data_IF_053049922057
#
_entry.id   IF_053049922057
#
_cell.length_a   1.000
_cell.length_b   1.000
_cell.length_c   1.000
_cell.angle_alpha   90.00
_cell.angle_beta   90.00
_cell.angle_gamma   90.00
#
_symmetry.space_group_name_H-M   'P 1'
#
loop_
_entity.id
_entity.type
_entity.pdbx_description
1 polymer ?
#
# COMPACT_ATOMS: atom_id res chain seq x y z
N UNK A 1 1.02 9.26 37.69
CA UNK A 1 0.25 9.81 37.08
C UNK A 1 1.19 9.30 35.42
N UNK A 2 0.61 8.29 34.99
CA UNK A 2 1.48 7.59 34.07
C UNK A 2 0.69 8.74 32.74
N UNK A 3 1.67 8.99 32.52
CA UNK A 3 1.41 9.74 30.93
C UNK A 3 0.96 8.48 30.06
N UNK A 4 -0.50 8.52 28.96
CA UNK A 4 -0.88 7.73 28.41
C UNK A 4 0.24 8.47 27.21
N UNK A 5 1.23 7.51 27.03
CA UNK A 5 1.48 7.41 26.03
C UNK A 5 0.99 7.37 24.89
N UNK A 6 1.29 8.66 23.52
CA UNK A 6 0.69 9.22 22.56
C UNK A 6 0.92 7.91 21.42
N UNK A 7 0.08 7.02 21.23
CA UNK A 7 0.41 5.93 19.98
C UNK A 7 0.85 6.72 18.89
N UNK A 8 2.10 5.86 18.36
CA UNK A 8 3.35 6.23 17.28
C UNK A 8 2.60 5.64 15.97
N UNK A 9 2.93 6.68 15.15
CA UNK A 9 3.11 6.07 13.70
C UNK A 9 4.07 5.08 13.55
N UNK A 10 3.58 3.86 12.45
CA UNK A 10 4.76 2.34 12.84
C UNK A 10 5.74 3.02 11.28
N UNK A 11 5.73 3.32 10.61
CA UNK A 11 6.26 4.09 9.56
C UNK A 11 6.86 5.27 9.72
N UNK A 12 6.70 6.34 10.49
CA UNK A 12 7.79 7.45 10.55
C UNK A 12 8.36 7.44 12.13
N UNK A 13 7.69 6.42 12.95
CA UNK A 13 7.94 6.82 14.50
C UNK A 13 7.94 8.34 14.88
N UNK A 14 6.70 9.32 14.48
CA UNK A 14 6.36 10.43 15.26
C UNK A 14 4.76 9.98 15.88
N UNK A 15 4.42 10.54 16.93
CA UNK A 15 3.47 10.80 17.48
C UNK A 15 1.89 10.93 16.85
N UNK A 16 0.90 10.29 16.83
CA UNK A 16 -0.44 10.12 16.00
C UNK A 16 -0.94 11.68 16.62
N UNK A 17 -1.39 12.83 15.86
CA UNK A 17 -2.51 13.74 16.39
C UNK A 17 -3.50 12.91 17.27
N UNK A 18 -4.32 13.83 18.22
CA UNK A 18 -5.59 13.58 18.45
C UNK A 18 -6.18 13.53 17.97
N UNK A 19 -6.44 13.90 16.67
CA UNK A 19 -7.66 13.43 16.09
C UNK A 19 -7.91 12.01 15.12
N UNK A 20 -6.69 11.22 15.04
CA UNK A 20 -6.00 10.11 14.24
C UNK A 20 -6.67 9.05 15.73
N UNK A 21 -5.96 9.72 16.72
CA UNK A 21 -6.34 8.89 18.14
C UNK A 21 -8.16 8.77 18.34
N UNK A 22 -8.41 10.21 18.38
CA UNK A 22 -9.90 10.10 18.59
C UNK A 22 -11.06 9.15 17.01
N UNK A 23 -10.42 9.16 15.93
CA UNK A 23 -11.16 9.04 14.58
C UNK A 23 -10.70 7.32 14.79
N UNK A 24 -9.84 6.71 15.28
CA UNK A 24 -8.96 5.33 15.56
C UNK A 24 -10.21 4.53 16.61
N UNK A 25 -10.90 5.29 17.44
CA UNK A 25 -11.77 4.79 18.95
C UNK A 25 -13.27 5.17 18.12
N UNK A 26 -13.47 6.24 17.49
CA UNK A 26 -14.82 6.62 17.02
C UNK A 26 -15.06 5.14 15.68
N UNK A 27 -13.81 4.29 14.98
CA UNK A 27 -14.12 3.19 13.94
C UNK A 27 -13.93 2.04 14.78
N UNK A 28 -13.88 2.10 16.19
CA UNK A 28 -13.02 0.88 16.58
C UNK A 28 -12.01 0.27 16.04
N UNK A 29 -11.22 1.14 15.60
CA UNK A 29 -10.00 0.45 14.22
C UNK A 29 -9.11 1.70 14.78
N UNK A 30 -7.70 1.23 15.84
CA UNK A 30 -6.20 1.94 15.67
C UNK A 30 -6.31 2.54 14.78
N UNK A 31 -5.50 3.80 14.66
CA UNK A 31 -4.84 4.10 13.57
C UNK A 31 -3.50 3.52 13.77
N UNK A 32 -2.92 2.80 13.08
CA UNK A 32 -1.59 2.58 12.50
C UNK A 32 -0.65 3.46 12.27
N UNK A 33 -1.27 4.10 11.00
CA UNK A 33 -0.06 5.05 10.61
C UNK A 33 -0.56 6.60 10.97
N UNK A 34 0.14 7.89 10.78
CA UNK A 34 -0.36 8.92 10.50
C UNK A 34 -0.93 8.99 9.24
N UNK A 35 -2.02 10.16 9.27
CA UNK A 35 -1.98 10.75 7.64
C UNK A 35 -0.72 10.75 6.54
N UNK A 36 0.25 11.69 7.44
CA UNK A 36 1.17 12.29 6.42
C UNK A 36 1.99 10.68 5.58
N UNK A 37 2.06 9.85 6.68
CA UNK A 37 2.29 8.92 5.68
C UNK A 37 1.76 8.28 5.17
N UNK A 38 0.15 7.78 5.41
CA UNK A 38 -0.74 7.48 4.58
C UNK A 38 -0.84 8.07 3.29
N UNK A 39 -0.59 9.41 3.09
CA UNK A 39 -0.48 10.25 2.02
C UNK A 39 0.40 10.59 0.87
N UNK A 40 1.25 9.28 1.25
CA UNK A 40 2.51 9.43 0.52
C UNK A 40 2.63 8.08 -0.04
N UNK A 41 1.65 7.28 0.33
CA UNK A 41 1.20 5.95 -0.66
C UNK A 41 0.44 6.52 -2.25
N UNK A 42 1.35 6.68 -3.44
CA UNK A 42 0.94 7.07 -4.33
C UNK A 42 0.12 5.82 -4.92
N UNK A 43 -0.77 6.47 -5.12
CA UNK A 43 -1.76 4.90 -6.46
C UNK A 43 -1.22 5.20 -7.52
N UNK A 44 -1.41 4.03 -8.28
CA UNK A 44 -0.84 3.83 -9.88
C UNK A 44 -2.34 5.04 -10.60
N UNK A 45 -1.94 5.81 -11.20
CA UNK A 45 -3.30 6.46 -11.97
C UNK A 45 -2.42 6.76 -13.45
N UNK A 46 -3.73 6.46 -14.26
CA UNK A 46 -3.38 7.28 -15.80
C UNK A 46 -2.71 5.75 -16.57
N UNK A 47 -2.26 5.91 -17.33
CA UNK A 47 -1.68 4.90 -18.06
C UNK A 47 -1.41 3.27 -17.34
N UNK A 48 -1.76 2.06 -17.54
CA UNK A 48 -0.58 1.33 -16.86
C UNK A 48 -0.92 -0.18 -18.02
N UNK A 49 0.08 -0.78 -17.65
CA UNK A 49 0.09 -2.45 -18.33
C UNK A 49 -1.86 -3.01 -17.41
N UNK A 50 -2.03 -3.82 -18.64
CA UNK A 50 -3.10 -3.95 -18.28
C UNK A 50 -3.03 -5.48 -17.50
N UNK A 51 -2.23 -6.21 -17.59
CA UNK A 51 -1.89 -7.26 -16.74
C UNK A 51 -1.49 -7.47 -15.49
N UNK A 52 -0.21 -6.36 -15.09
CA UNK A 52 0.04 -6.37 -14.04
C UNK A 52 -0.27 -5.32 -13.25
N UNK A 53 -1.19 -4.05 -13.62
CA UNK A 53 -1.09 -2.36 -13.31
C UNK A 53 -0.19 -1.68 -13.02
N UNK A 54 0.95 -2.32 -13.40
CA UNK A 54 2.28 -1.18 -13.29
C UNK A 54 2.20 -0.16 -14.35
N UNK A 55 2.61 1.29 -13.81
CA UNK A 55 2.64 2.36 -14.36
C UNK A 55 3.32 2.21 -15.72
N UNK A 56 3.33 2.51 -16.86
CA UNK A 56 3.99 2.60 -18.36
C UNK A 56 4.23 3.96 -18.76
N UNK A 57 5.19 4.27 -19.42
CA UNK A 57 5.48 5.64 -20.02
C UNK A 57 4.96 5.13 -21.39
N UNK A 58 5.17 3.89 -22.04
CA UNK A 58 4.51 3.88 -23.34
C UNK A 58 3.47 2.76 -23.59
N UNK A 59 2.62 2.60 -24.77
CA UNK A 59 1.38 2.07 -25.10
C UNK A 59 1.82 1.03 -26.34
N UNK A 60 3.08 0.38 -26.28
CA UNK A 60 3.30 -0.40 -26.91
C UNK A 60 2.40 -1.84 -26.35
N UNK A 61 0.88 -1.95 -27.28
CA UNK A 61 0.13 -2.90 -26.81
C UNK A 61 -0.65 -3.22 -25.28
N UNK A 62 -0.15 -1.70 -24.62
CA UNK A 62 -0.68 -1.55 -23.25
C UNK A 62 -0.11 -2.53 -22.01
N UNK A 63 1.10 -3.33 -22.49
CA UNK A 63 1.72 -4.36 -21.57
C UNK A 63 2.90 -3.96 -21.44
N UNK A 64 3.44 -4.43 -20.43
CA UNK A 64 4.90 -3.82 -19.66
C UNK A 64 6.11 -4.61 -19.83
N UNK A 65 7.36 -4.83 -20.26
CA UNK A 65 8.08 -6.00 -21.01
C UNK A 65 8.21 -7.13 -19.73
N UNK A 66 8.05 -6.70 -18.35
CA UNK A 66 7.96 -8.16 -17.58
C UNK A 66 6.77 -8.91 -17.51
N UNK A 67 5.89 -8.35 -18.38
CA UNK A 67 4.45 -8.73 -18.25
C UNK A 67 5.00 -9.94 -19.58
N UNK A 68 5.02 -9.49 -20.60
CA UNK A 68 5.81 -10.07 -22.09
C UNK A 68 6.11 -11.35 -21.58
N UNK A 69 7.73 -10.81 -20.91
CA UNK A 69 8.42 -12.14 -20.70
C UNK A 69 8.38 -12.95 -19.46
N UNK A 70 7.28 -12.74 -18.44
CA UNK A 70 6.46 -13.20 -17.63
C UNK A 70 5.58 -14.46 -18.09
N UNK A 71 4.53 -13.92 -19.11
CA UNK A 71 3.48 -14.83 -19.50
C UNK A 71 3.82 -15.39 -20.29
N UNK A 72 5.47 -15.86 -20.70
CA UNK A 72 5.66 -17.10 -21.79
C UNK A 72 6.15 -18.21 -20.44
N UNK A 73 6.17 -17.17 -19.36
CA UNK A 73 6.47 -18.65 -18.51
C UNK A 73 5.54 -18.65 -17.63
N UNK A 74 4.50 -18.52 -17.37
CA UNK A 74 3.04 -18.61 -17.02
C UNK A 74 2.02 -19.22 -17.37
N UNK A 75 2.12 -19.19 -19.00
CA UNK A 75 1.31 -19.61 -19.74
C UNK A 75 0.22 -18.75 -20.03
N UNK A 76 0.26 -17.55 -19.74
CA UNK A 76 -0.44 -16.32 -20.66
C UNK A 76 -1.08 -16.26 -18.73
N UNK A 77 -0.72 -16.55 -18.04
CA UNK A 77 -1.46 -16.47 -16.91
C UNK A 77 -0.56 -14.86 -15.74
N UNK A 78 -1.08 -13.75 -15.71
CA UNK A 78 -0.56 -12.67 -14.13
C UNK A 78 -1.51 -12.67 -13.37
N UNK A 79 -1.20 -13.27 -12.24
CA UNK A 79 -2.27 -13.20 -11.24
C UNK A 79 -1.75 -11.90 -9.69
N UNK A 80 -1.01 -11.23 -10.27
CA UNK A 80 -0.95 -9.85 -9.27
C UNK A 80 -1.10 -8.75 -10.14
N UNK A 81 -1.96 -7.67 -9.41
CA UNK A 81 -1.70 -6.05 -10.02
C UNK A 81 -1.58 -4.91 -8.69
N UNK A 82 -0.48 -4.32 -9.35
CA UNK A 82 -0.17 -3.57 -8.94
C UNK A 82 -0.91 -2.44 -8.52
N UNK A 83 -1.13 -1.93 -6.88
CA UNK A 83 -2.05 -0.49 -6.86
C UNK A 83 -1.47 1.06 -6.46
N UNK A 84 0.28 0.81 -5.96
CA UNK A 84 0.55 1.74 -5.73
C UNK A 84 2.09 2.10 -6.65
N UNK A 85 2.79 2.75 -6.85
CA UNK A 85 3.89 2.65 -7.19
C UNK A 85 4.71 2.29 -5.80
N UNK A 86 6.18 1.62 -6.08
CA UNK A 86 7.15 1.41 -5.42
C UNK A 86 8.05 2.40 -4.98
N UNK A 87 7.79 3.75 -4.07
CA UNK A 87 8.51 4.69 -4.10
C UNK A 87 8.95 4.63 -2.67
N UNK A 88 9.59 5.29 -2.11
CA UNK A 88 10.44 5.45 -0.60
C UNK A 88 9.20 4.98 0.50
N UNK A 89 8.00 5.17 0.58
CA UNK A 89 7.21 4.68 1.47
C UNK A 89 6.76 3.40 1.45
N UNK A 90 6.40 3.27 0.25
CA UNK A 90 5.84 1.54 -0.07
C UNK A 90 7.24 0.79 0.06
N UNK A 91 8.17 1.50 -0.16
CA UNK A 91 9.66 0.68 -0.04
C UNK A 91 9.84 0.03 1.74
N UNK A 92 9.91 1.53 2.24
CA UNK A 92 9.22 1.47 4.11
C UNK A 92 8.77 0.36 4.63
N UNK A 93 7.40 0.59 4.17
CA UNK A 93 6.36 -0.70 4.40
C UNK A 93 6.88 -1.69 4.57
N UNK A 94 7.00 -2.37 3.03
CA UNK A 94 7.54 -4.00 3.37
C UNK A 94 8.93 -4.14 3.49
N UNK A 95 9.76 -3.08 4.27
CA UNK A 95 10.77 -3.79 5.10
C UNK A 95 10.44 -3.72 6.34
N UNK A 96 9.20 -3.01 7.16
CA UNK A 96 8.74 -3.16 8.21
C UNK A 96 8.32 -4.40 8.41
N UNK A 97 6.84 -4.15 7.38
CA UNK A 97 5.98 -5.58 7.01
C UNK A 97 7.11 -7.05 6.65
N UNK A 98 7.99 -7.23 6.40
CA UNK A 98 8.39 -8.58 5.91
C UNK A 98 10.03 -8.65 6.84
N UNK A 99 10.25 -7.89 7.09
CA UNK A 99 11.64 -8.34 7.98
C UNK A 99 11.40 -7.38 9.79
N UNK A 100 10.78 -6.85 9.69
CA UNK A 100 10.45 -6.54 11.26
C UNK A 100 9.17 -6.72 11.90
N UNK A 101 8.78 -7.83 11.35
CA UNK A 101 7.48 -8.42 12.40
C UNK A 101 6.30 -7.61 11.73
N UNK A 102 6.34 -6.34 11.31
CA UNK A 102 5.06 -5.62 10.98
C UNK A 102 4.02 -6.29 10.24
N UNK A 103 3.28 -7.32 10.56
CA UNK A 103 2.40 -8.47 9.86
C UNK A 103 1.02 -7.71 9.67
N UNK A 104 0.54 -6.87 11.17
CA UNK A 104 -0.40 -5.68 11.59
C UNK A 104 -0.70 -4.96 10.34
N UNK A 105 0.27 -4.17 9.81
CA UNK A 105 0.62 -3.25 8.56
C UNK A 105 -0.17 -3.75 7.28
N UNK A 106 -0.53 -4.91 7.59
CA UNK A 106 -1.10 -5.37 6.08
C UNK A 106 -2.63 -4.95 5.85
N UNK A 107 -3.16 -4.63 7.13
CA UNK A 107 -4.72 -3.68 7.49
C UNK A 107 -4.65 -2.33 6.85
N UNK A 108 -3.50 -2.07 6.34
CA UNK A 108 -3.51 -0.66 5.63
C UNK A 108 -3.97 -1.00 4.00
N UNK A 109 -4.44 -2.23 3.67
CA UNK A 109 -4.82 -2.20 2.07
C UNK A 109 -5.83 -3.59 2.16
N UNK A 110 -6.80 -3.68 3.46
CA UNK A 110 -7.81 -4.71 3.55
C UNK A 110 -8.82 -4.10 2.79
N UNK A 111 -9.02 -2.97 3.28
CA UNK A 111 -9.85 -1.92 2.68
C UNK A 111 -10.20 -1.78 1.27
N UNK A 112 -9.24 -1.25 0.89
CA UNK A 112 -8.50 -1.00 -0.73
C UNK A 112 -8.66 -2.14 -1.72
N UNK A 113 -8.30 -3.60 -1.44
CA UNK A 113 -8.09 -4.59 -2.10
C UNK A 113 -9.83 -4.62 -2.52
N UNK A 114 -10.96 -4.48 -1.96
CA UNK A 114 -12.52 -4.75 -2.13
C UNK A 114 -12.66 -3.46 -3.15
N UNK A 115 -12.45 -2.92 -2.77
CA UNK A 115 -13.08 -1.36 -3.71
C UNK A 115 -12.48 -1.31 -5.31
N UNK A 116 -11.18 -2.14 -5.11
CA UNK A 116 -10.24 -2.50 -6.59
C UNK A 116 -10.88 -3.46 -7.17
N UNK A 117 -10.94 -4.41 -6.74
CA UNK A 117 -11.06 -6.07 -7.13
C UNK A 117 -12.69 -6.82 -7.26
N UNK A 118 -13.55 -6.25 -5.94
CA UNK A 118 -14.81 -6.67 -6.42
C UNK A 118 -15.85 -6.00 -6.88
N UNK A 119 -15.80 -5.89 -8.36
CA UNK A 119 -16.37 -5.83 -9.27
C UNK A 119 -17.53 -6.97 -9.62
#
# INVERSE_FOLDING_TARGET
MELIENPTCDLCQQPLSDLEVLRGLFILKPCIICRTCKKRFERITGLKCRQCGRDVAEVDDNQCLDCRVWMKRTNGQIKHVSLYHYNEIMQHYFKYYKFQGGYHLSQLFVLKYNELYEK
#
